data_IF_286776040028
#
_entry.id   IF_286776040028
#
_cell.length_a   1.000
_cell.length_b   1.000
_cell.length_c   1.000
_cell.angle_alpha   90.00
_cell.angle_beta   90.00
_cell.angle_gamma   90.00
#
_symmetry.space_group_name_H-M   'P 1'
#
loop_
_entity.id
_entity.type
_entity.pdbx_description
1 polymer ?
#
# COMPACT_ATOMS: atom_id res chain seq x y z
N UNK A 1 -22.05 -0.72 22.65
CA UNK A 1 -20.97 0.32 21.70
C UNK A 1 -21.14 -0.92 20.53
N UNK A 2 -21.29 -0.73 19.24
CA UNK A 2 -21.53 -0.85 17.67
C UNK A 2 -20.06 -0.75 16.86
N UNK A 3 -19.37 -1.73 16.74
CA UNK A 3 -18.51 -2.00 15.78
C UNK A 3 -18.38 -2.70 14.42
N UNK A 4 -18.97 -2.50 13.00
CA UNK A 4 -19.21 -3.24 12.64
C UNK A 4 -18.66 -2.31 11.02
N UNK A 5 -18.65 -3.37 9.65
CA UNK A 5 -17.93 -2.69 8.80
C UNK A 5 -18.91 -3.18 7.54
N UNK A 6 -19.41 -2.35 6.45
CA UNK A 6 -19.94 -2.00 5.26
C UNK A 6 -19.03 -2.47 4.10
N UNK A 7 -20.10 -2.65 2.85
CA UNK A 7 -18.75 -2.90 1.91
C UNK A 7 -20.41 -2.30 0.41
N UNK A 8 -19.86 -1.25 0.34
CA UNK A 8 -20.49 -0.62 -0.74
C UNK A 8 -19.55 -0.38 -2.04
N UNK A 9 -21.06 -0.67 -3.31
CA UNK A 9 -19.63 0.28 -4.72
C UNK A 9 -19.67 1.18 -4.71
N UNK A 10 -18.51 1.75 -5.18
CA UNK A 10 -17.58 3.05 -5.45
C UNK A 10 -17.90 3.70 -6.60
N UNK A 11 -17.97 4.87 -6.67
CA UNK A 11 -17.55 5.63 -8.21
C UNK A 11 -16.19 5.04 -8.95
N UNK A 12 -16.59 4.65 -10.28
CA UNK A 12 -15.55 4.17 -11.73
C UNK A 12 -15.37 5.26 -11.70
N UNK A 13 -13.43 5.67 -12.07
CA UNK A 13 -12.48 6.75 -12.82
C UNK A 13 -13.26 6.90 -13.75
N UNK A 14 -14.09 7.62 -13.53
CA UNK A 14 -14.19 9.15 -14.74
C UNK A 14 -13.43 9.62 -15.80
N UNK A 15 -12.03 9.71 -15.59
CA UNK A 15 -10.54 10.52 -15.82
C UNK A 15 -10.45 9.29 -16.72
N UNK A 16 -10.01 8.32 -16.48
CA UNK A 16 -9.10 7.23 -17.04
C UNK A 16 -10.39 6.49 -17.60
N UNK A 17 -11.47 6.43 -16.99
CA UNK A 17 -12.65 5.31 -17.67
C UNK A 17 -12.75 4.18 -17.38
N UNK A 18 -11.96 4.07 -16.24
CA UNK A 18 -11.93 2.65 -15.59
C UNK A 18 -12.60 2.10 -14.52
N UNK A 19 -13.51 1.18 -14.81
CA UNK A 19 -14.67 0.75 -13.81
C UNK A 19 -13.81 0.23 -12.58
N UNK A 20 -15.21 0.33 -11.83
CA UNK A 20 -14.41 -0.22 -10.11
C UNK A 20 -14.79 -1.32 -9.93
N UNK A 21 -14.07 -2.28 -9.43
CA UNK A 21 -14.23 -3.77 -9.36
C UNK A 21 -14.43 -4.45 -7.78
N UNK A 22 -13.96 -3.66 -7.27
CA UNK A 22 -13.60 -3.81 -5.57
C UNK A 22 -14.71 -3.48 -5.16
N UNK A 23 -14.99 -3.47 -4.24
CA UNK A 23 -16.08 -3.14 -2.77
C UNK A 23 -15.28 -1.77 -2.07
N UNK A 24 -16.05 -0.82 -1.47
CA UNK A 24 -15.34 0.06 -0.33
C UNK A 24 -15.97 -0.25 1.06
N UNK A 25 -14.84 -0.12 1.67
CA UNK A 25 -14.79 -0.64 3.13
C UNK A 25 -15.19 0.32 3.63
N UNK A 26 -16.20 0.71 4.48
CA UNK A 26 -16.66 1.47 5.55
C UNK A 26 -16.15 0.65 6.92
N UNK A 27 -15.75 0.87 7.59
CA UNK A 27 -15.66 1.09 9.75
C UNK A 27 -16.68 1.67 10.15
N UNK A 28 -17.52 1.82 10.89
CA UNK A 28 -17.85 2.40 11.47
C UNK A 28 -17.95 2.02 13.11
N UNK A 29 -17.71 2.94 14.34
CA UNK A 29 -17.98 2.61 15.32
C UNK A 29 -19.07 3.87 16.01
N UNK A 30 -20.25 3.52 16.76
CA UNK A 30 -20.82 4.45 17.72
C UNK A 30 -20.93 3.61 19.22
N UNK A 31 -21.34 4.07 19.97
CA UNK A 31 -21.96 4.32 21.39
C UNK A 31 -23.57 4.44 21.48
N UNK A 32 -24.17 3.18 21.48
CA UNK A 32 -25.97 3.38 21.20
C UNK A 32 -26.23 3.59 22.68
N UNK A 33 -25.53 3.87 23.63
CA UNK A 33 -25.88 4.55 25.06
C UNK A 33 -25.95 5.71 24.69
N UNK A 34 -25.50 6.74 23.73
CA UNK A 34 -25.35 7.89 23.39
C UNK A 34 -26.04 8.22 22.31
N UNK A 35 -26.95 9.60 22.37
CA UNK A 35 -26.85 10.29 21.21
C UNK A 35 -25.74 10.44 20.20
N UNK A 36 -25.83 10.35 18.64
CA UNK A 36 -24.84 10.21 17.45
C UNK A 36 -24.81 11.87 17.59
N UNK A 37 -24.28 12.78 18.01
CA UNK A 37 -23.79 14.67 17.68
C UNK A 37 -23.07 14.54 16.56
N UNK A 38 -21.91 14.23 16.32
CA UNK A 38 -21.36 14.39 14.73
C UNK A 38 -21.49 12.75 14.07
N UNK A 39 -20.87 13.25 12.68
CA UNK A 39 -19.48 11.93 11.89
C UNK A 39 -18.33 12.21 12.02
N UNK A 40 -17.45 11.47 12.33
CA UNK A 40 -16.10 11.85 12.82
C UNK A 40 -15.87 11.14 11.67
N UNK A 41 -15.08 10.75 10.78
CA UNK A 41 -14.36 10.92 9.32
C UNK A 41 -12.89 10.36 9.45
N UNK A 42 -12.12 9.57 9.85
CA UNK A 42 -10.77 8.94 10.26
C UNK A 42 -9.87 8.83 9.13
N UNK A 43 -8.66 9.87 8.24
CA UNK A 43 -8.34 9.53 7.13
C UNK A 43 -7.03 8.81 8.04
N UNK A 44 -6.91 8.09 7.24
CA UNK A 44 -5.64 7.17 7.33
C UNK A 44 -4.27 7.62 6.25
N UNK A 45 -3.31 8.43 6.92
CA UNK A 45 -2.14 8.61 6.17
C UNK A 45 -1.61 7.27 5.47
N UNK A 46 -0.46 8.09 4.70
CA UNK A 46 0.36 6.94 3.77
C UNK A 46 0.74 5.88 4.57
N UNK A 47 0.66 4.81 4.56
CA UNK A 47 0.76 3.72 5.09
C UNK A 47 0.52 2.78 6.42
N UNK A 48 -1.30 3.91 6.49
CA UNK A 48 -1.97 2.99 7.02
C UNK A 48 -2.46 1.48 7.26
N UNK A 49 -2.44 1.22 5.80
CA UNK A 49 -2.35 -0.20 5.38
C UNK A 49 -1.31 -1.23 5.76
N UNK A 50 -0.75 -0.76 6.08
CA UNK A 50 0.81 -2.02 6.86
C UNK A 50 -0.01 -2.59 8.20
N UNK A 51 -1.03 -1.40 8.51
CA UNK A 51 -1.03 -2.53 10.47
C UNK A 51 -2.66 -1.59 10.40
N UNK A 52 -4.15 -1.91 10.28
CA UNK A 52 -5.18 -1.24 10.53
C UNK A 52 -5.37 -1.18 11.72
N UNK A 53 -4.82 -1.92 12.91
CA UNK A 53 -4.80 -1.74 14.57
C UNK A 53 -5.45 -0.59 14.94
N UNK A 54 -3.89 0.58 14.55
CA UNK A 54 -4.16 1.99 14.60
C UNK A 54 -5.33 3.00 14.43
N UNK A 55 -6.10 2.37 13.58
CA UNK A 55 -7.28 3.12 12.38
C UNK A 55 -8.25 2.87 13.74
N UNK A 56 -8.52 0.59 13.96
CA UNK A 56 -9.62 0.76 14.48
C UNK A 56 -9.94 0.99 16.20
N UNK A 57 -8.35 1.26 16.48
CA UNK A 57 -8.15 1.48 18.07
C UNK A 57 -8.41 3.27 18.32
N UNK A 58 -7.95 4.13 17.37
CA UNK A 58 -8.57 5.44 17.12
C UNK A 58 -10.14 5.77 16.60
N UNK A 59 -11.09 4.79 16.01
CA UNK A 59 -12.13 4.53 15.61
C UNK A 59 -12.47 4.98 17.08
N UNK A 60 -12.64 3.09 17.46
CA UNK A 60 -13.55 2.66 18.52
C UNK A 60 -13.19 3.99 19.87
N UNK A 61 -11.98 4.44 20.24
CA UNK A 61 -11.97 5.07 20.84
C UNK A 61 -12.54 6.52 20.98
N UNK A 62 -12.69 7.18 19.61
CA UNK A 62 -13.33 8.43 19.23
C UNK A 62 -15.07 8.23 19.75
N UNK A 63 -15.49 6.97 19.01
CA UNK A 63 -16.47 6.48 19.40
C UNK A 63 -17.35 6.54 20.67
N UNK A 64 -16.37 5.74 21.72
CA UNK A 64 -16.73 5.34 22.90
C UNK A 64 -17.01 6.48 23.79
N UNK A 65 -15.99 7.47 23.80
CA UNK A 65 -16.06 9.02 24.32
C UNK A 65 -16.94 9.79 23.66
N UNK A 66 -17.12 10.31 22.60
CA UNK A 66 -17.43 11.50 22.45
C UNK A 66 -19.12 11.30 21.87
N UNK A 67 -19.77 10.41 22.02
CA UNK A 67 -20.70 10.54 20.82
C UNK A 67 -20.84 10.74 19.65
N UNK A 68 -19.84 10.20 18.81
CA UNK A 68 -20.17 10.51 17.36
C UNK A 68 -19.97 8.78 16.73
N UNK A 69 -20.60 9.30 15.56
CA UNK A 69 -20.11 8.35 14.13
C UNK A 69 -18.75 8.38 13.55
N UNK A 70 -17.94 7.16 14.57
CA UNK A 70 -16.86 7.33 14.10
C UNK A 70 -16.05 6.37 12.85
N UNK A 71 -15.58 6.82 11.93
CA UNK A 71 -15.76 6.06 11.07
C UNK A 71 -14.57 5.85 9.83
N UNK A 72 -13.74 4.89 9.64
CA UNK A 72 -12.43 4.26 8.51
C UNK A 72 -13.24 4.21 7.15
N UNK A 73 -12.66 4.78 6.04
CA UNK A 73 -13.04 4.69 4.94
C UNK A 73 -11.41 3.67 4.31
N UNK A 74 -11.73 2.34 3.61
CA UNK A 74 -10.79 1.58 2.55
C UNK A 74 -10.51 2.23 1.72
N UNK A 75 -10.48 2.99 1.55
CA UNK A 75 -10.48 4.19 0.20
C UNK A 75 -9.55 3.26 -1.09
N UNK A 76 -9.77 4.05 -2.20
CA UNK A 76 -9.14 3.10 -3.61
C UNK A 76 -7.62 3.51 -3.18
N UNK A 77 -6.87 2.73 -3.72
CA UNK A 77 -5.44 2.86 -3.39
C UNK A 77 -4.99 2.28 -1.85
N UNK A 78 -5.87 1.97 -1.08
CA UNK A 78 -5.63 2.29 0.77
C UNK A 78 -4.58 1.24 0.62
N UNK A 79 -4.98 -0.13 0.04
CA UNK A 79 -4.00 -1.14 0.13
C UNK A 79 -2.53 -1.19 -0.96
N UNK A 80 -2.28 -0.38 -0.95
CA UNK A 80 -0.74 0.19 -1.78
C UNK A 80 0.13 -0.31 -0.96
N UNK A 81 0.37 -1.04 0.02
CA UNK A 81 1.48 -1.38 0.57
C UNK A 81 1.59 -2.99 1.19
N UNK A 82 2.93 -3.51 1.38
CA UNK A 82 2.65 -5.11 2.27
C UNK A 82 2.28 -4.73 3.60
N UNK A 83 1.30 -5.22 3.56
CA UNK A 83 0.49 -5.45 5.39
C UNK A 83 0.68 -6.28 5.90
N UNK A 84 0.74 -6.82 7.44
CA UNK A 84 0.65 -7.37 8.19
C UNK A 84 -0.64 -8.25 7.98
N UNK A 85 -1.94 -7.72 7.80
CA UNK A 85 -2.78 -8.52 7.16
C UNK A 85 -2.90 -8.55 5.42
N UNK A 86 -3.22 -9.74 5.21
CA UNK A 86 -3.22 -10.37 3.82
C UNK A 86 -4.16 -9.93 3.03
N UNK A 87 -5.25 -9.63 3.20
CA UNK A 87 -6.09 -9.21 2.84
C UNK A 87 -6.20 -7.43 2.27
N UNK A 88 -5.02 -6.66 2.57
CA UNK A 88 -4.81 -5.77 2.61
C UNK A 88 -3.48 -5.15 2.21
N UNK A 89 -2.76 -6.29 2.20
CA UNK A 89 -1.46 -6.14 1.61
C UNK A 89 -1.11 -5.93 -0.21
N UNK A 90 -0.60 -5.30 -0.25
CA UNK A 90 0.27 -5.45 -1.82
C UNK A 90 0.95 -6.61 -1.95
N UNK A 91 1.13 -6.74 -3.29
CA UNK A 91 2.58 -7.62 -3.56
C UNK A 91 3.09 -7.15 -4.38
N UNK A 92 4.50 -8.09 -4.40
CA UNK A 92 5.90 -6.97 -4.88
C UNK A 92 5.69 -8.05 -6.44
N UNK A 93 6.00 -7.16 -7.68
CA UNK A 93 6.42 -8.30 -8.97
C UNK A 93 7.07 -7.66 -9.67
N UNK A 94 7.71 -8.36 -11.04
CA UNK A 94 9.08 -7.88 -11.33
C UNK A 94 8.33 -7.33 -12.69
N UNK A 95 7.65 -6.00 -13.55
CA UNK A 95 7.29 -6.37 -14.66
C UNK A 95 8.18 -6.35 -15.82
N UNK A 96 8.00 -6.31 -16.78
CA UNK A 96 8.75 -5.80 -18.54
C UNK A 96 9.31 -4.63 -17.69
N UNK A 97 9.25 -3.53 -17.03
CA UNK A 97 9.77 -2.17 -17.19
C UNK A 97 10.67 -2.36 -16.20
N UNK A 98 10.43 -3.37 -14.90
CA UNK A 98 11.40 -3.85 -14.23
C UNK A 98 12.48 -4.07 -14.34
N UNK A 99 12.29 -5.55 -15.76
CA UNK A 99 13.33 -6.47 -16.16
C UNK A 99 14.39 -5.36 -17.20
N UNK A 100 13.66 -4.25 -17.65
CA UNK A 100 14.71 -3.35 -18.58
C UNK A 100 15.26 -2.84 -17.52
N UNK A 101 14.97 -2.03 -16.40
CA UNK A 101 15.56 -1.86 -15.61
C UNK A 101 17.09 -2.53 -14.90
N UNK A 102 16.40 -4.09 -14.57
CA UNK A 102 17.95 -4.84 -14.03
C UNK A 102 18.97 -4.90 -15.30
N UNK A 103 18.58 -4.84 -16.26
CA UNK A 103 19.33 -4.82 -17.38
C UNK A 103 20.64 -4.17 -17.87
N UNK A 104 19.78 -2.70 -17.39
CA UNK A 104 20.76 -1.52 -17.49
C UNK A 104 21.57 -1.53 -16.09
N UNK A 105 20.99 -1.55 -14.95
CA UNK A 105 21.87 -2.07 -14.10
C UNK A 105 22.89 -2.77 -14.13
N UNK A 106 22.93 -3.82 -14.29
CA UNK A 106 23.99 -4.97 -14.86
C UNK A 106 25.01 -4.33 -15.62
N UNK A 107 24.37 -3.97 -16.97
CA UNK A 107 25.17 -3.07 -17.85
C UNK A 107 26.46 -1.82 -17.07
N UNK A 108 25.58 -1.41 -16.42
CA UNK A 108 27.01 -0.10 -15.79
C UNK A 108 27.17 -1.03 -14.52
N UNK A 109 27.31 -2.30 -13.88
CA UNK A 109 28.34 -2.82 -13.65
C UNK A 109 29.02 -3.54 -14.31
N UNK A 110 28.74 -4.00 -15.56
CA UNK A 110 29.83 -4.73 -16.36
C UNK A 110 29.33 -6.21 -15.92
N UNK A 111 27.96 -6.51 -15.91
CA UNK A 111 27.79 -7.75 -15.47
C UNK A 111 26.82 -8.52 -16.20
N UNK A 112 26.43 -9.58 -16.82
CA UNK A 112 26.01 -10.59 -17.62
C UNK A 112 24.36 -10.52 -17.50
N UNK A 113 23.82 -10.60 -18.22
CA UNK A 113 22.41 -10.26 -17.98
C UNK A 113 21.94 -11.92 -18.82
N UNK A 114 21.60 -12.93 -17.84
CA UNK A 114 21.17 -14.39 -17.95
C UNK A 114 19.46 -14.22 -17.84
N UNK A 115 18.82 -14.59 -19.57
CA UNK A 115 17.51 -14.91 -18.97
C UNK A 115 16.80 -15.72 -18.99
N UNK A 116 17.95 -17.10 -18.36
CA UNK A 116 17.39 -18.24 -17.75
C UNK A 116 17.58 -18.42 -15.84
N UNK A 117 17.64 -16.98 -15.66
CA UNK A 117 17.35 -16.97 -14.09
C UNK A 117 16.48 -16.24 -13.95
N UNK A 118 15.38 -16.35 -12.92
CA UNK A 118 14.10 -15.44 -12.53
C UNK A 118 14.71 -13.88 -12.53
N UNK A 119 13.98 -13.32 -12.86
CA UNK A 119 14.41 -11.46 -12.59
C UNK A 119 14.78 -11.71 -11.06
N UNK A 120 13.89 -11.86 -10.13
CA UNK A 120 14.05 -11.33 -8.80
C UNK A 120 15.32 -11.55 -8.05
N UNK A 121 15.89 -13.37 -8.81
CA UNK A 121 17.45 -13.68 -8.24
C UNK A 121 18.30 -12.74 -8.36
N UNK A 122 17.93 -11.35 -9.87
CA UNK A 122 19.28 -10.35 -9.53
C UNK A 122 19.32 -9.51 -8.29
N UNK A 123 18.03 -9.49 -7.62
CA UNK A 123 18.56 -8.68 -6.31
C UNK A 123 19.32 -9.38 -5.53
N UNK A 124 19.38 -10.40 -4.90
CA UNK A 124 19.84 -11.04 -3.93
C UNK A 124 20.95 -11.24 -4.50
N UNK A 125 21.37 -11.27 -6.06
CA UNK A 125 22.68 -11.44 -6.43
C UNK A 125 23.53 -10.29 -5.84
N UNK A 126 22.66 -9.12 -6.30
CA UNK A 126 23.41 -7.77 -6.62
C UNK A 126 23.47 -7.65 -4.69
N UNK A 127 23.08 -8.01 -3.72
CA UNK A 127 22.82 -7.60 -2.45
C UNK A 127 24.29 -8.32 -1.84
N UNK A 128 23.80 -9.62 -2.77
CA UNK A 128 25.56 -10.14 -2.03
C UNK A 128 26.64 -9.61 -2.21
N UNK A 129 26.45 -9.52 -3.60
CA UNK A 129 27.79 -8.82 -4.38
C UNK A 129 27.95 -7.34 -3.26
N UNK A 130 27.34 -6.66 -3.32
CA UNK A 130 27.37 -5.46 -2.08
C UNK A 130 28.03 -5.71 -0.98
N UNK A 131 27.40 -6.67 -0.17
CA UNK A 131 27.79 -7.34 1.06
C UNK A 131 29.22 -7.42 1.32
N UNK A 132 29.72 -8.32 0.16
CA UNK A 132 31.31 -8.79 -0.08
C UNK A 132 32.21 -7.67 -0.27
N UNK A 133 31.90 -6.77 -1.53
CA UNK A 133 32.64 -5.38 -1.49
C UNK A 133 32.83 -4.86 0.01
N UNK A 134 31.66 -4.57 0.15
CA UNK A 134 31.91 -4.07 1.74
C UNK A 134 32.66 -4.20 3.13
N UNK A 135 32.37 -6.10 3.02
CA UNK A 135 33.72 -6.05 3.89
C UNK A 135 34.94 -6.37 3.38
N UNK A 136 35.20 -6.19 2.28
CA UNK A 136 36.39 -6.04 1.57
C UNK A 136 36.81 -4.89 1.65
N UNK A 137 36.24 -3.76 2.13
CA UNK A 137 36.42 -2.49 2.78
C UNK A 137 36.63 -1.49 0.90
N UNK A 138 36.09 -2.07 -0.13
CA UNK A 138 36.01 -1.22 -1.52
C UNK A 138 34.75 -0.43 -1.40
N UNK A 139 33.67 -0.84 -0.66
CA UNK A 139 32.85 0.79 -0.45
C UNK A 139 32.72 0.40 1.22
N UNK A 140 31.98 1.93 1.23
CA UNK A 140 31.47 2.15 3.12
C UNK A 140 30.41 1.66 3.28
N UNK A 141 30.34 1.29 4.24
CA UNK A 141 29.24 0.86 5.03
C UNK A 141 27.69 0.90 4.57
N UNK A 142 27.55 2.98 4.67
CA UNK A 142 26.59 3.23 4.01
C UNK A 142 26.27 3.44 2.61
N UNK A 143 26.99 2.82 1.66
CA UNK A 143 27.22 2.96 0.26
C UNK A 143 26.31 1.70 -0.05
N UNK A 144 24.95 2.23 -0.88
CA UNK A 144 23.70 1.57 -1.65
C UNK A 144 23.76 1.43 -2.87
N UNK A 145 23.68 0.54 -3.84
CA UNK A 145 23.34 0.22 -5.25
C UNK A 145 22.07 1.08 -5.59
N UNK A 146 21.92 2.00 -6.26
CA UNK A 146 20.89 2.40 -6.89
C UNK A 146 20.33 2.10 -7.92
N UNK A 147 18.70 2.02 -8.36
CA UNK A 147 18.33 1.91 -9.52
C UNK A 147 17.66 0.57 -10.03
N UNK A 148 17.70 -0.04 -9.18
CA UNK A 148 16.72 -1.09 -9.33
C UNK A 148 15.29 -0.65 -8.78
N UNK A 149 14.09 -0.97 -9.04
CA UNK A 149 13.18 -1.17 -9.16
C UNK A 149 12.40 -2.35 -9.20
N UNK A 150 10.98 -2.43 -8.61
CA UNK A 150 10.20 -3.14 -8.68
C UNK A 150 8.96 -2.54 -8.73
N UNK A 151 7.57 -3.53 -9.30
CA UNK A 151 6.36 -2.70 -9.09
C UNK A 151 5.64 -3.54 -8.14
N UNK A 152 4.23 -2.42 -7.35
CA UNK A 152 4.08 -3.08 -6.39
C UNK A 152 2.17 -3.08 -6.63
N UNK A 153 1.72 -4.20 -6.86
CA UNK A 153 0.25 -4.83 -6.72
C UNK A 153 -0.90 -4.55 -5.67
N UNK A 154 -1.48 -3.42 -5.81
CA UNK A 154 -2.76 -3.53 -4.61
C UNK A 154 -3.26 -5.09 -4.96
N UNK A 155 -4.08 -5.25 -3.85
CA UNK A 155 -5.02 -6.53 -4.39
C UNK A 155 -6.18 -6.59 -4.72
N UNK A 156 -6.47 -5.13 -5.17
CA UNK A 156 -7.90 -4.65 -5.68
C UNK A 156 -8.15 -4.14 -6.86
N UNK A 157 -6.84 -4.68 -7.35
CA UNK A 157 -6.97 -4.01 -9.15
C UNK A 157 -6.84 -2.55 -9.08
N UNK A 158 -6.67 -1.81 -8.19
CA UNK A 158 -6.35 -0.71 -7.69
C UNK A 158 -4.94 0.39 -8.10
N UNK A 159 -5.69 1.48 -8.64
CA UNK A 159 -3.99 2.46 -8.64
C UNK A 159 -3.97 3.42 -7.60
N UNK A 160 -2.79 4.03 -8.05
CA UNK A 160 -2.42 5.27 -6.71
C UNK A 160 -2.72 6.75 -7.93
N UNK A 161 -3.92 7.06 -7.49
CA UNK A 161 -4.53 8.13 -8.46
C UNK A 161 -4.39 9.74 -7.30
N UNK A 162 -3.31 9.65 -6.40
CA UNK A 162 -2.86 10.91 -6.30
C UNK A 162 -4.25 11.81 -5.71
N UNK A 163 -5.38 11.12 -4.56
CA UNK A 163 -6.34 11.33 -4.16
C UNK A 163 -7.54 12.01 -4.60
N UNK A 164 -7.73 12.18 -5.86
CA UNK A 164 -9.20 12.28 -6.14
C UNK A 164 -10.05 11.13 -5.73
N UNK A 165 -9.90 10.08 -6.23
CA UNK A 165 -10.72 8.73 -5.94
C UNK A 165 -10.94 8.50 -4.36
N UNK A 166 -9.08 8.80 -3.84
CA UNK A 166 -9.63 8.77 -2.03
C UNK A 166 -10.62 9.33 -1.65
N UNK A 167 -10.41 10.64 -2.03
CA UNK A 167 -11.62 12.24 -1.51
C UNK A 167 -13.08 11.71 -1.91
N UNK A 168 -13.25 11.64 -2.91
CA UNK A 168 -14.98 10.66 -3.64
C UNK A 168 -15.46 9.53 -2.50
N UNK A 169 -14.10 8.79 -2.43
CA UNK A 169 -14.70 7.24 -1.39
C UNK A 169 -14.74 8.07 -0.21
N UNK A 170 -14.68 8.67 0.57
CA UNK A 170 -14.82 9.16 1.97
C UNK A 170 -16.23 10.07 1.35
N UNK A 171 -16.48 10.40 0.36
CA UNK A 171 -17.92 11.47 0.13
C UNK A 171 -19.03 10.75 0.32
N UNK A 172 -18.74 9.41 -0.55
CA UNK A 172 -19.78 8.46 -1.24
C UNK A 172 -20.60 8.02 -0.22
#
# INVERSE_FOLDING_TARGET
MIDKSFFIDSCDDVELGIKRNSKLEYRISYDESKPIRAIFVIIGGFGSSVDTRMLDFTRRQFASRFGVLAINVFYHGFCCRVSKETTYSAEYSIEKEDVENIKKVLAKLNLPYHSNLPHNAYYFLLEDMMKKQKEAGIYAQNNFLKGLSYTILPPNEEYQNYLLMPALDHIN
#
